data_IF_040202915700
#
_entry.id   IF_040202915700
#
_cell.length_a   1.000
_cell.length_b   1.000
_cell.length_c   1.000
_cell.angle_alpha   90.00
_cell.angle_beta   90.00
_cell.angle_gamma   90.00
#
_symmetry.space_group_name_H-M   'P 1'
#
loop_
_entity.id
_entity.type
_entity.pdbx_description
1 polymer ?
#
# COMPACT_ATOMS: atom_id res chain seq x y z
N UNK A 1 18.39 -0.32 8.77
CA UNK A 1 17.83 -1.07 7.63
C UNK A 1 18.93 -2.22 7.11
N UNK A 2 19.87 -2.19 7.31
CA UNK A 2 21.46 -2.98 7.53
C UNK A 2 21.07 -3.86 8.04
N UNK A 3 20.95 -4.62 9.30
CA UNK A 3 20.57 -5.37 10.38
C UNK A 3 19.48 -6.48 9.67
N UNK A 4 18.43 -5.43 9.20
CA UNK A 4 17.09 -7.00 8.63
C UNK A 4 17.61 -7.22 7.69
N UNK A 5 18.29 -6.63 6.59
CA UNK A 5 18.09 -7.01 5.57
C UNK A 5 19.86 -8.46 5.64
N UNK A 6 20.50 -7.99 6.76
CA UNK A 6 21.12 -9.25 6.78
C UNK A 6 20.49 -10.67 7.29
N UNK A 7 19.76 -10.30 8.04
CA UNK A 7 18.31 -11.41 8.57
C UNK A 7 17.60 -11.71 7.60
N UNK A 8 17.00 -11.06 6.79
CA UNK A 8 15.80 -11.47 6.13
C UNK A 8 16.97 -12.13 4.58
N UNK A 9 18.14 -12.11 4.32
CA UNK A 9 18.96 -12.72 3.42
C UNK A 9 20.06 -13.84 3.61
N UNK A 10 19.64 -14.31 5.37
CA UNK A 10 20.16 -15.20 5.95
C UNK A 10 21.60 -15.13 5.27
N UNK A 11 22.32 -13.89 5.70
CA UNK A 11 23.63 -13.39 5.75
C UNK A 11 24.92 -13.54 6.77
N UNK A 12 25.73 -13.66 6.97
CA UNK A 12 26.73 -13.60 8.17
C UNK A 12 27.50 -12.11 8.13
N UNK A 13 27.34 -11.60 9.39
CA UNK A 13 28.25 -10.32 10.37
C UNK A 13 30.15 -10.51 10.13
N UNK A 14 29.89 -11.81 9.48
CA UNK A 14 31.43 -12.23 9.54
C UNK A 14 32.30 -12.25 8.69
N UNK A 15 31.45 -12.81 7.79
CA UNK A 15 32.08 -12.47 5.83
C UNK A 15 31.74 -10.91 5.48
N UNK A 16 33.12 -10.63 5.16
CA UNK A 16 32.63 -9.35 4.64
C UNK A 16 32.62 -9.00 3.53
N UNK A 17 32.36 -9.82 2.70
CA UNK A 17 31.40 -10.17 1.35
C UNK A 17 30.03 -9.46 1.64
N UNK A 18 29.51 -10.45 2.81
CA UNK A 18 28.16 -10.16 2.83
C UNK A 18 27.61 -8.72 3.54
N UNK A 19 28.88 -8.34 4.67
CA UNK A 19 28.20 -6.97 4.65
C UNK A 19 28.32 -6.07 3.55
N UNK A 20 29.58 -6.05 2.83
CA UNK A 20 29.34 -5.47 1.74
C UNK A 20 28.39 -5.22 0.59
N UNK A 21 27.98 -6.56 0.55
CA UNK A 21 26.61 -7.01 -0.07
C UNK A 21 25.17 -6.15 0.35
N UNK A 22 24.96 -6.02 1.75
CA UNK A 22 24.49 -5.51 2.60
C UNK A 22 24.35 -4.39 2.39
N UNK A 23 25.45 -3.46 2.80
CA UNK A 23 25.52 -1.97 2.76
C UNK A 23 25.57 -1.69 1.01
N UNK A 24 25.96 -2.61 0.34
CA UNK A 24 25.50 -1.90 -1.11
C UNK A 24 24.24 -1.49 -1.76
N UNK A 25 23.17 -2.27 -0.64
CA UNK A 25 21.90 -1.76 -0.76
C UNK A 25 21.37 -1.26 0.10
N UNK A 26 21.76 -0.82 0.93
CA UNK A 26 21.16 0.57 2.07
C UNK A 26 21.58 1.95 1.52
N UNK A 27 21.03 2.61 0.65
CA UNK A 27 21.57 3.88 0.07
C UNK A 27 20.76 4.88 0.82
N UNK A 28 21.00 5.95 1.74
CA UNK A 28 20.62 7.17 1.99
C UNK A 28 20.30 7.93 0.46
N UNK A 29 20.57 8.11 -0.09
CA UNK A 29 20.78 9.04 -1.70
C UNK A 29 19.23 8.18 -2.07
N UNK A 30 19.63 6.85 -2.54
CA UNK A 30 18.13 6.34 -3.33
C UNK A 30 16.95 6.43 -2.67
N UNK A 31 16.97 6.67 -1.26
CA UNK A 31 15.99 6.39 -0.17
C UNK A 31 15.39 7.67 -0.55
N UNK A 32 16.53 8.55 -0.30
CA UNK A 32 15.88 10.41 -0.50
C UNK A 32 15.20 10.42 -1.71
N UNK A 33 15.73 9.97 -3.13
CA UNK A 33 15.02 9.93 -4.36
C UNK A 33 13.36 9.16 -4.35
N UNK A 34 13.58 8.02 -3.67
CA UNK A 34 12.64 7.38 -3.23
C UNK A 34 11.49 8.30 -3.41
N UNK A 35 10.78 8.82 -1.98
CA UNK A 35 10.09 9.60 -1.50
C UNK A 35 9.72 11.21 -2.33
N UNK A 36 10.34 11.75 -3.44
CA UNK A 36 10.47 12.64 -4.81
C UNK A 36 9.67 11.23 -5.81
N UNK A 37 10.32 10.85 -5.98
CA UNK A 37 9.90 9.83 -7.34
C UNK A 37 8.30 8.98 -6.92
N UNK A 38 7.86 9.21 -5.46
CA UNK A 38 6.50 9.10 -5.07
C UNK A 38 5.78 10.20 -5.45
N UNK A 39 6.24 11.39 -4.79
CA UNK A 39 5.88 12.46 -5.24
C UNK A 39 5.43 13.27 -6.33
N UNK A 40 6.53 12.96 -7.40
CA UNK A 40 6.27 12.96 -9.06
C UNK A 40 5.23 12.43 -9.70
N UNK A 41 5.12 11.18 -8.55
CA UNK A 41 4.22 10.24 -9.88
C UNK A 41 4.76 9.10 -10.49
N UNK A 42 6.27 9.20 -10.38
CA UNK A 42 7.12 7.87 -10.56
C UNK A 42 7.22 6.95 -10.64
N UNK A 43 7.01 6.47 -8.88
CA UNK A 43 6.34 5.61 -8.34
C UNK A 43 4.75 5.11 -7.91
N UNK A 44 4.57 4.40 -9.05
CA UNK A 44 3.11 4.32 -8.65
C UNK A 44 2.47 3.86 -8.19
N UNK A 45 3.27 2.59 -7.04
CA UNK A 45 2.59 1.53 -6.43
C UNK A 45 3.63 1.91 -5.12
N UNK A 46 2.71 1.26 -3.67
CA UNK A 46 3.47 0.94 -2.43
C UNK A 46 2.71 0.26 -1.41
N UNK A 47 3.96 -0.78 -1.52
CA UNK A 47 3.47 -2.41 -1.21
C UNK A 47 4.14 -2.77 0.36
N UNK A 48 3.31 -3.37 1.16
CA UNK A 48 4.33 -4.14 2.50
C UNK A 48 5.26 -4.04 2.58
N UNK A 49 5.71 -5.55 1.29
CA UNK A 49 6.88 -6.71 1.58
C UNK A 49 6.30 -6.94 3.33
N UNK A 50 5.55 -7.49 3.25
CA UNK A 50 4.85 -8.42 4.41
C UNK A 50 6.09 -9.25 5.46
N UNK A 51 6.50 -9.26 6.64
CA UNK A 51 7.29 -9.85 7.08
C UNK A 51 8.75 -10.25 6.47
N UNK A 52 9.03 -9.50 5.07
CA UNK A 52 10.02 -10.07 4.40
C UNK A 52 10.80 -8.97 4.32
N UNK A 53 10.95 -8.21 5.23
CA UNK A 53 12.00 -6.18 5.23
C UNK A 53 10.51 -5.26 5.05
N UNK A 54 9.35 -5.72 5.29
CA UNK A 54 8.43 -4.65 5.63
C UNK A 54 7.23 -5.42 6.50
N UNK A 55 5.77 -4.17 6.62
CA UNK A 55 5.10 -4.47 7.47
C UNK A 55 3.70 -4.41 6.85
N UNK A 56 3.03 -5.07 6.99
CA UNK A 56 1.55 -5.58 6.69
C UNK A 56 0.58 -4.59 6.84
N UNK A 57 0.82 -4.00 8.07
CA UNK A 57 -0.06 -3.45 8.47
C UNK A 57 -0.12 -1.40 8.63
N UNK A 58 1.12 -1.03 7.95
CA UNK A 58 1.98 -0.02 7.62
C UNK A 58 1.60 0.73 6.10
N UNK A 59 1.13 -0.37 5.36
CA UNK A 59 1.33 0.23 3.49
C UNK A 59 0.20 1.54 3.42
N UNK A 60 -1.10 2.06 4.19
CA UNK A 60 -1.89 2.97 4.39
C UNK A 60 -1.38 4.10 5.12
N UNK A 61 -0.56 3.82 5.74
CA UNK A 61 -0.09 4.77 7.07
C UNK A 61 1.21 5.96 6.21
N UNK A 62 1.89 4.47 5.86
CA UNK A 62 3.67 4.86 5.32
C UNK A 62 3.02 5.85 4.10
N UNK A 63 2.04 5.27 3.14
CA UNK A 63 1.82 6.13 2.10
C UNK A 63 1.42 7.77 2.09
N UNK A 64 0.42 7.97 3.23
CA UNK A 64 0.09 8.93 3.78
C UNK A 64 1.22 9.75 4.83
N UNK A 65 2.14 9.27 5.43
CA UNK A 65 3.75 9.67 5.87
C UNK A 65 4.51 9.87 5.39
N UNK A 66 4.71 9.65 4.04
CA UNK A 66 5.45 10.25 2.44
C UNK A 66 4.64 12.00 1.91
N UNK A 67 2.98 11.48 1.78
CA UNK A 67 1.84 12.68 0.83
C UNK A 67 2.52 13.74 1.81
N UNK A 68 2.35 13.48 3.44
CA UNK A 68 2.77 14.50 4.24
C UNK A 68 4.23 15.05 4.34
N UNK A 69 5.29 14.23 4.29
CA UNK A 69 6.89 14.56 4.08
C UNK A 69 7.00 15.90 2.95
N UNK A 70 6.73 15.16 1.71
CA UNK A 70 6.65 15.65 0.54
C UNK A 70 5.89 16.82 0.52
N UNK A 71 4.53 17.35 1.34
CA UNK A 71 3.87 18.41 1.10
C UNK A 71 4.71 19.78 2.12
N UNK A 72 5.60 19.15 3.40
CA UNK A 72 5.81 19.63 4.24
C UNK A 72 7.36 20.41 3.93
N UNK A 73 8.17 19.50 2.87
CA UNK A 73 9.29 19.77 2.60
C UNK A 73 9.69 20.32 1.28
N UNK A 74 8.41 20.10 0.29
CA UNK A 74 8.13 20.68 -1.28
C UNK A 74 7.03 21.51 -1.78
N UNK A 75 6.10 21.96 -0.74
CA UNK A 75 5.33 22.85 -0.57
C UNK A 75 3.71 22.23 -1.24
N UNK A 76 2.79 22.47 -1.71
CA UNK A 76 1.48 22.18 -2.68
C UNK A 76 2.59 21.71 -4.07
N UNK A 77 2.13 20.50 -4.43
CA UNK A 77 1.75 20.19 -6.56
C UNK A 77 1.03 21.21 -7.03
N UNK A 78 2.28 21.92 -8.05
CA UNK A 78 1.34 22.58 -9.05
C UNK A 78 0.16 22.31 -9.39
N UNK A 79 -0.81 20.92 -9.39
CA UNK A 79 -1.67 20.82 -9.81
C UNK A 79 -3.02 20.77 -8.34
N UNK A 80 -2.45 21.56 -7.46
CA UNK A 80 -3.08 21.32 -6.19
C UNK A 80 -3.39 22.65 -6.15
N UNK A 81 -4.15 23.23 -5.04
CA UNK A 81 -5.01 24.81 -5.04
C UNK A 81 -4.50 25.13 -3.99
N UNK A 82 -4.53 26.72 -3.67
CA UNK A 82 -4.50 26.81 -2.04
C UNK A 82 -5.19 26.74 -1.22
N UNK A 83 -6.78 26.14 -1.34
CA UNK A 83 -7.17 25.86 -0.40
C UNK A 83 -7.23 24.24 0.08
N UNK A 84 -6.77 23.00 -0.86
CA UNK A 84 -6.63 21.64 -0.65
C UNK A 84 -5.84 21.05 -1.27
N UNK A 85 -5.19 19.85 -0.99
CA UNK A 85 -4.19 18.75 -1.57
C UNK A 85 -4.81 18.15 -2.39
N UNK A 86 -5.55 18.13 -3.18
CA UNK A 86 -6.67 16.70 -3.64
C UNK A 86 -6.04 16.20 -4.32
N UNK A 87 -5.10 16.80 -5.12
CA UNK A 87 -4.34 16.17 -6.89
C UNK A 87 -3.29 15.76 -5.94
N UNK A 88 -2.76 15.65 -5.00
CA UNK A 88 -1.58 15.04 -3.92
C UNK A 88 -2.31 13.50 -3.63
N UNK A 89 -3.71 14.08 -2.95
CA UNK A 89 -4.07 12.79 -2.22
C UNK A 89 -4.95 12.11 -3.28
N UNK A 90 -5.25 12.24 -4.63
CA UNK A 90 -5.30 11.16 -5.12
C UNK A 90 -4.29 10.50 -6.17
N UNK A 91 -3.54 10.97 -6.34
CA UNK A 91 -2.02 10.53 -6.78
C UNK A 91 -1.77 9.21 -5.23
N UNK A 92 -2.06 9.94 -4.29
CA UNK A 92 -1.28 9.00 -3.43
C UNK A 92 -1.99 7.55 -2.69
N UNK A 93 -3.62 8.15 -3.00
CA UNK A 93 -4.38 6.32 -2.57
C UNK A 93 -4.31 6.00 -3.47
N UNK A 94 -4.55 6.37 -5.20
CA UNK A 94 -3.94 5.25 -5.86
C UNK A 94 -2.87 4.77 -6.08
N UNK A 95 -1.85 4.72 -5.63
CA UNK A 95 -0.48 3.89 -4.84
C UNK A 95 -1.33 2.45 -4.42
N UNK A 96 -1.90 2.65 -3.61
CA UNK A 96 -2.52 1.43 -2.69
C UNK A 96 -3.79 0.82 -2.94
N UNK A 97 -4.78 1.32 -4.49
CA UNK A 97 -5.57 1.00 -4.25
C UNK A 97 -6.25 0.48 -5.74
N UNK A 98 -5.54 1.61 -6.55
CA UNK A 98 -6.06 1.10 -7.79
C UNK A 98 -5.05 0.89 -9.05
N UNK A 99 -3.46 1.74 -8.55
CA UNK A 99 -2.25 0.76 -9.28
C UNK A 99 -2.18 -0.57 -9.23
N UNK A 100 -2.08 -0.93 -7.86
CA UNK A 100 -1.98 -2.44 -7.87
C UNK A 100 -3.02 -3.37 -8.39
N UNK A 101 -4.22 -2.91 -8.13
CA UNK A 101 -5.42 -3.98 -9.18
C UNK A 101 -5.18 -3.61 -11.05
N UNK A 102 -4.82 -2.49 -11.56
CA UNK A 102 -4.65 -2.13 -12.82
C UNK A 102 -3.14 -3.46 -12.90
N UNK A 103 -2.05 -3.25 -12.65
CA UNK A 103 -0.98 -4.20 -12.22
C UNK A 103 -1.10 -5.64 -12.38
N UNK A 104 -2.05 -6.10 -11.36
CA UNK A 104 -2.32 -7.10 -10.96
C UNK A 104 -3.23 -7.92 -11.98
N UNK A 105 -3.69 -7.32 -13.10
CA UNK A 105 -5.47 -7.26 -13.95
C UNK A 105 -6.31 -7.78 -12.73
N UNK A 106 -6.89 -6.91 -11.97
CA UNK A 106 -8.33 -7.27 -10.94
C UNK A 106 -8.58 -5.97 -11.05
N UNK A 107 -8.32 -5.12 -11.52
CA UNK A 107 -8.85 -3.38 -11.22
C UNK A 107 -11.01 -3.13 -12.11
N UNK A 108 -11.02 -4.63 -12.64
CA UNK A 108 -12.32 -4.80 -12.74
C UNK A 108 -13.55 -4.88 -11.82
N UNK A 109 -12.50 -5.69 -10.95
CA UNK A 109 -13.31 -6.05 -9.50
C UNK A 109 -13.14 -5.41 -8.17
N UNK A 110 -11.61 -4.62 -8.74
CA UNK A 110 -11.37 -4.18 -7.06
C UNK A 110 -10.64 -2.52 -7.54
N UNK A 111 -10.19 -2.01 -6.35
CA UNK A 111 -8.93 -1.20 -6.35
C UNK A 111 -10.11 0.77 -6.19
N UNK A 112 -11.06 0.64 -6.47
CA UNK A 112 -11.68 1.96 -6.56
C UNK A 112 -12.89 2.03 -5.80
N UNK A 113 -14.01 2.87 -5.89
CA UNK A 113 -15.36 3.21 -6.02
C UNK A 113 -16.06 3.56 -6.24
N UNK A 114 -16.46 2.48 -7.77
CA UNK A 114 -16.74 2.49 -9.26
C UNK A 114 -18.11 2.01 -9.02
N UNK A 115 -19.16 1.86 -9.86
CA UNK A 115 -20.17 1.12 -9.66
C UNK A 115 -19.93 -0.29 -10.48
N UNK A 116 -19.89 -0.96 -10.11
CA UNK A 116 -19.82 -2.16 -11.00
C UNK A 116 -18.94 -2.87 -10.12
N UNK A 117 -18.03 -2.59 -9.63
CA UNK A 117 -16.89 -3.27 -8.55
C UNK A 117 -17.40 -3.88 -7.18
N UNK A 118 -16.61 -4.89 -6.82
CA UNK A 118 -17.21 -5.13 -5.28
C UNK A 118 -16.85 -4.36 -4.20
N UNK A 119 -18.02 -4.13 -3.21
CA UNK A 119 -17.57 -3.36 -2.62
C UNK A 119 -17.23 -3.89 -1.23
N UNK A 120 -15.95 -3.80 -1.68
CA UNK A 120 -14.94 -3.36 -0.35
C UNK A 120 -13.98 -1.90 0.01
N UNK A 121 -15.15 -2.17 0.96
CA UNK A 121 -14.77 -0.20 1.79
C UNK A 121 -14.14 -0.17 3.14
N UNK A 122 -13.72 0.76 3.39
CA UNK A 122 -13.28 1.07 4.82
C UNK A 122 -13.65 2.87 4.54
N UNK A 123 -14.40 2.34 6.01
CA UNK A 123 -14.94 3.79 6.59
C UNK A 123 -13.51 4.13 7.67
N UNK A 124 -13.92 5.44 7.79
CA UNK A 124 -12.61 6.00 8.36
C UNK A 124 -13.36 7.05 8.91
N UNK A 125 -13.16 7.50 10.38
CA UNK A 125 -13.41 8.86 11.57
C UNK A 125 -12.07 10.08 11.00
N UNK A 126 -12.25 10.89 10.13
CA UNK A 126 -10.59 11.86 9.82
C UNK A 126 -9.97 11.70 10.51
N UNK A 127 -10.49 12.13 12.02
CA UNK A 127 -9.26 12.02 12.74
C UNK A 127 -8.12 10.59 13.02
N UNK A 128 -8.69 9.48 12.55
CA UNK A 128 -8.04 8.40 12.26
C UNK A 128 -7.57 7.78 10.63
N UNK A 129 -7.57 8.80 9.70
CA UNK A 129 -7.43 9.23 8.89
C UNK A 129 -6.00 7.82 8.25
N UNK A 130 -6.11 6.82 7.34
CA UNK A 130 -4.56 6.66 7.42
C UNK A 130 -3.82 5.50 8.10
N UNK A 131 -4.78 5.25 9.64
CA UNK A 131 -3.98 4.77 10.49
C UNK A 131 -5.12 3.49 11.36
N UNK A 132 -5.98 3.79 12.00
CA UNK A 132 -7.18 2.93 12.49
C UNK A 132 -8.37 3.08 11.73
N UNK A 133 -9.05 2.41 10.89
CA UNK A 133 -10.71 2.70 10.32
C UNK A 133 -11.77 2.27 11.02
N UNK A 134 -12.72 2.79 11.23
CA UNK A 134 -14.06 2.45 11.90
C UNK A 134 -14.58 1.50 11.56
N UNK A 135 -14.90 1.28 9.86
CA UNK A 135 -15.06 -0.34 9.58
C UNK A 135 -14.80 -0.76 8.17
N UNK A 136 -14.41 -1.73 8.10
CA UNK A 136 -13.88 -3.08 7.12
C UNK A 136 -14.88 -3.48 6.58
N UNK A 137 -15.30 -3.14 5.10
CA UNK A 137 -16.39 -4.16 4.65
C UNK A 137 -15.69 -4.82 3.64
N UNK A 138 -16.04 -6.27 3.47
CA UNK A 138 -15.69 -7.18 2.09
C UNK A 138 -17.49 -7.68 1.37
N UNK A 139 -16.87 -7.34 0.23
CA UNK A 139 -18.39 -7.67 -0.49
C UNK A 139 -19.85 -7.36 -0.04
N UNK A 140 -19.81 -6.03 0.81
CA UNK A 140 -20.80 -5.20 1.07
C UNK A 140 -21.65 -6.05 2.34
N UNK A 141 -20.94 -6.88 3.18
CA UNK A 141 -20.91 -6.94 4.69
C UNK A 141 -19.59 -6.65 5.65
N UNK A 142 -19.66 -6.16 6.32
CA UNK A 142 -18.31 -5.90 7.59
C UNK A 142 -18.10 -6.98 7.98
N UNK A 143 -16.70 -7.07 7.92
CA UNK A 143 -15.99 -8.05 8.25
C UNK A 143 -14.91 -7.90 9.41
N UNK A 144 -14.54 -6.35 9.48
CA UNK A 144 -14.21 -6.20 10.83
C UNK A 144 -14.52 -4.86 11.04
N UNK A 145 -14.55 -4.41 12.65
CA UNK A 145 -14.78 -3.24 13.17
C UNK A 145 -14.22 -3.20 14.72
N UNK A 146 -13.87 -1.85 14.95
CA UNK A 146 -13.44 -1.72 16.45
C UNK A 146 -14.76 -1.93 17.62
N UNK A 147 -14.65 -2.87 18.08
CA UNK A 147 -15.83 -3.28 19.21
C UNK A 147 -15.18 -3.17 20.60
N UNK A 148 -16.17 -2.89 21.45
CA UNK A 148 -15.76 -2.68 22.90
C UNK A 148 -16.35 -4.00 23.62
N UNK A 149 -17.04 -3.60 24.86
CA UNK A 149 -16.89 -5.62 25.85
C UNK A 149 -18.35 -5.52 24.86
N UNK A 150 -18.29 -7.25 24.76
CA UNK A 150 -19.45 -8.01 24.14
C UNK A 150 -20.64 -8.13 24.92
N UNK A 151 -20.52 -7.97 26.16
CA UNK A 151 -21.22 -8.37 27.34
C UNK A 151 -21.80 -6.75 27.90
N UNK A 152 -21.54 -5.29 27.48
CA UNK A 152 -22.04 -4.05 28.03
C UNK A 152 -23.14 -3.80 26.97
N UNK A 153 -23.80 -2.81 27.77
CA UNK A 153 -25.51 -2.75 27.02
C UNK A 153 -25.16 -1.88 25.34
N UNK A 154 -24.25 -1.46 25.28
CA UNK A 154 -24.13 -0.91 23.87
C UNK A 154 -22.34 -1.36 23.22
N UNK A 155 -22.37 -1.05 22.34
CA UNK A 155 -21.42 -1.60 22.17
C UNK A 155 -19.69 -0.74 21.75
N UNK A 156 -19.72 0.27 22.30
CA UNK A 156 -18.85 1.67 22.72
C UNK A 156 -17.65 1.32 23.74
N UNK A 157 -18.29 0.80 25.04
CA UNK A 157 -17.47 0.94 26.60
C UNK A 157 -16.45 -0.28 26.22
N UNK A 158 -15.38 0.16 26.72
CA UNK A 158 -14.47 -0.52 26.73
C UNK A 158 -14.30 -2.16 27.06
N UNK A 159 -12.83 -2.79 26.80
CA UNK A 159 -12.05 -2.03 25.63
C UNK A 159 -12.52 -2.11 24.45
N UNK A 160 -12.43 -1.20 23.41
CA UNK A 160 -12.63 -1.19 22.00
C UNK A 160 -11.34 -1.75 21.51
N UNK A 161 -11.20 -2.60 20.82
CA UNK A 161 -10.10 -2.99 20.11
C UNK A 161 -10.75 -3.89 18.45
N UNK A 162 -10.30 -4.03 17.09
CA UNK A 162 -10.33 -4.72 16.66
C UNK A 162 -11.04 -6.14 16.69
N UNK A 163 -12.14 -6.36 16.17
CA UNK A 163 -12.77 -7.85 16.44
C UNK A 163 -13.21 -7.98 14.86
N UNK A 164 -13.14 -9.74 14.10
CA UNK A 164 -13.99 -10.32 12.93
C UNK A 164 -15.25 -9.84 13.67
N UNK A 165 -16.20 -9.51 12.80
CA UNK A 165 -17.80 -9.69 12.14
C UNK A 165 -18.34 -10.43 11.26
N UNK A 166 -19.31 -10.60 11.49
CA UNK A 166 -20.24 -11.59 11.00
C UNK A 166 -19.80 -11.88 9.22
N UNK A 167 -19.61 -11.06 8.38
CA UNK A 167 -18.57 -11.50 7.31
C UNK A 167 -17.21 -12.09 7.05
N UNK A 168 -16.77 -12.05 8.22
CA UNK A 168 -15.35 -12.84 8.46
C UNK A 168 -15.84 -14.61 9.07
N UNK A 169 -16.98 -14.44 9.02
CA UNK A 169 -17.47 -16.21 9.36
C UNK A 169 -18.43 -16.55 8.45
N UNK A 170 -18.28 -18.12 8.41
CA UNK A 170 -19.34 -19.14 7.82
C UNK A 170 -19.44 -18.65 6.17
N UNK A 171 -20.29 -19.13 5.29
CA UNK A 171 -20.93 -18.70 4.45
C UNK A 171 -20.35 -17.67 3.93
N UNK A 172 -20.73 -16.31 5.16
CA UNK A 172 -20.36 -15.03 4.42
C UNK A 172 -18.83 -14.71 4.22
N UNK A 173 -17.90 -15.43 4.87
CA UNK A 173 -16.45 -15.09 4.38
C UNK A 173 -16.26 -15.39 2.80
N UNK A 174 -16.91 -16.36 2.42
CA UNK A 174 -17.15 -17.23 1.27
C UNK A 174 -17.38 -16.24 0.11
N UNK A 175 -18.49 -16.13 0.40
CA UNK A 175 -19.73 -14.94 -0.54
C UNK A 175 -19.12 -13.74 -0.83
N UNK A 176 -18.42 -13.06 0.37
CA UNK A 176 -18.43 -11.64 0.02
C UNK A 176 -16.91 -11.62 -0.34
N UNK A 177 -16.00 -12.46 -1.25
CA UNK A 177 -14.85 -12.93 -1.50
C UNK A 177 -14.70 -13.22 -2.56
N UNK A 178 -13.56 -13.04 -3.37
CA UNK A 178 -12.73 -14.58 -4.44
C UNK A 178 -11.78 -14.73 -4.43
N UNK A 179 -11.55 -15.78 -5.25
CA UNK A 179 -9.73 -16.12 -5.40
C UNK A 179 -9.55 -15.95 -7.31
N UNK A 180 -8.42 -14.82 -7.44
CA UNK A 180 -8.05 -14.12 -8.60
C UNK A 180 -7.32 -15.27 -9.11
N UNK A 181 -7.27 -16.12 -9.84
CA UNK A 181 -6.75 -16.96 -10.73
C UNK A 181 -6.54 -16.79 -12.24
N UNK A 182 -5.38 -17.92 -12.71
CA UNK A 182 -4.87 -17.23 -14.13
C UNK A 182 -6.18 -18.03 -15.16
N UNK A 183 -6.50 -17.74 -16.18
CA UNK A 183 -7.48 -17.93 -17.28
C UNK A 183 -7.59 -19.14 -17.44
N UNK A 184 -6.02 -20.20 -17.68
CA UNK A 184 -5.66 -21.17 -17.90
C UNK A 184 -7.08 -22.33 -16.50
N UNK A 185 -6.36 -21.82 -15.29
CA UNK A 185 -6.96 -22.49 -14.20
C UNK A 185 -8.63 -22.13 -14.05
N UNK A 186 -8.86 -21.10 -14.42
CA UNK A 186 -10.64 -21.05 -14.45
C UNK A 186 -11.12 -21.73 -15.06
N UNK A 187 -10.70 -22.01 -16.94
CA UNK A 187 -10.96 -22.54 -17.74
C UNK A 187 -10.99 -23.99 -17.44
N UNK A 188 -9.73 -24.72 -16.45
CA UNK A 188 -9.92 -25.90 -16.41
C UNK A 188 -10.72 -26.25 -15.02
N UNK A 189 -11.67 -25.64 -14.30
CA UNK A 189 -12.70 -26.02 -13.48
C UNK A 189 -11.77 -26.14 -11.93
N UNK A 190 -10.57 -25.69 -11.77
CA UNK A 190 -9.69 -25.57 -10.62
C UNK A 190 -10.85 -26.09 -9.35
N UNK A 191 -11.96 -25.34 -9.13
CA UNK A 191 -12.94 -25.04 -8.20
C UNK A 191 -13.35 -26.73 -7.96
N UNK A 192 -14.05 -27.04 -9.10
CA UNK A 192 -14.13 -28.40 -8.69
C UNK A 192 -13.04 -29.00 -8.49
N UNK A 193 -11.92 -29.34 -8.85
CA UNK A 193 -11.08 -30.18 -8.75
C UNK A 193 -10.22 -30.37 -7.37
N UNK A 194 -10.38 -29.11 -6.54
CA UNK A 194 -10.25 -28.54 -5.49
C UNK A 194 -10.97 -28.63 -4.37
N UNK A 195 -12.37 -28.65 -4.71
CA UNK A 195 -13.44 -28.57 -3.90
C UNK A 195 -13.42 -26.61 -3.11
N UNK A 196 -13.07 -25.73 -4.04
CA UNK A 196 -13.27 -24.67 -3.71
C UNK A 196 -14.44 -23.96 -4.02
N UNK A 197 -15.21 -23.59 -2.52
CA UNK A 197 -16.58 -22.50 -2.56
C UNK A 197 -16.42 -21.30 -2.95
N UNK A 198 -15.41 -20.98 -2.62
CA UNK A 198 -15.30 -19.06 -2.92
C UNK A 198 -14.96 -18.89 -4.42
N UNK A 199 -15.90 -17.78 -4.88
CA UNK A 199 -16.19 -17.79 -6.39
C UNK A 199 -14.70 -17.40 -6.85
N UNK A 200 -14.65 -17.81 -8.36
CA UNK A 200 -12.62 -17.54 -8.82
C UNK A 200 -13.35 -16.24 -9.96
N UNK A 201 -11.97 -15.28 -10.17
CA UNK A 201 -12.02 -14.87 -11.31
C UNK A 201 -10.96 -14.84 -11.47
N UNK A 202 -11.04 -14.43 -13.14
CA UNK A 202 -9.66 -14.37 -14.02
C UNK A 202 -9.30 -13.42 -13.81
N UNK A 203 -7.87 -13.15 -13.58
CA UNK A 203 -6.44 -12.19 -14.23
C UNK A 203 -6.48 -11.94 -15.57
N UNK A 204 -6.94 -10.74 -15.51
CA UNK A 204 -6.46 -9.91 -17.22
C UNK A 204 -5.89 -9.05 -17.90
N UNK A 205 -5.61 -9.06 -18.87
CA UNK A 205 -4.80 -7.52 -19.15
C UNK A 205 -3.61 -6.94 -18.76
N UNK A 206 -2.85 -8.23 -17.89
CA UNK A 206 -1.71 -7.78 -18.18
C UNK A 206 -0.32 -7.85 -18.75
N UNK A 207 -0.74 -7.57 -20.08
CA UNK A 207 0.03 -8.34 -20.46
C UNK A 207 0.28 -6.44 -21.41
N UNK A 208 -0.48 -5.70 -21.98
CA UNK A 208 -0.58 -4.52 -22.58
C UNK A 208 -0.62 -3.62 -22.46
N UNK A 209 -0.41 -3.31 -20.51
CA UNK A 209 -0.15 -2.35 -19.70
C UNK A 209 1.22 -1.66 -19.66
N UNK A 210 1.17 -0.30 -19.44
CA UNK A 210 2.22 0.27 -19.24
C UNK A 210 2.32 1.44 -18.34
N UNK A 211 3.61 1.95 -18.08
CA UNK A 211 3.34 3.48 -17.02
C UNK A 211 1.98 4.13 -17.30
N UNK A 212 2.11 4.68 -18.57
CA UNK A 212 0.73 5.78 -19.37
C UNK A 212 -0.07 5.60 -18.48
N UNK A 213 -0.56 3.87 -18.56
CA UNK A 213 -2.37 3.91 -17.50
C UNK A 213 -2.04 3.40 -16.18
N UNK A 214 -1.25 4.06 -15.33
CA UNK A 214 -1.13 3.53 -14.23
C UNK A 214 -1.99 5.74 -13.57
N UNK A 215 -3.04 5.49 -12.87
CA UNK A 215 -3.66 6.54 -12.56
C UNK A 215 -2.89 7.48 -11.84
N UNK A 216 -2.59 8.74 -12.54
CA UNK A 216 -1.61 9.79 -11.25
C UNK A 216 -0.22 9.50 -11.24
N UNK A 217 -0.01 8.44 -11.93
CA UNK A 217 1.17 7.93 -11.46
C UNK A 217 2.33 7.37 -12.78
N UNK A 218 2.42 8.22 -13.81
CA UNK A 218 2.63 7.68 -15.14
C UNK A 218 4.00 8.41 -15.46
N UNK A 219 4.52 9.25 -14.63
CA UNK A 219 5.60 9.93 -14.84
C UNK A 219 6.79 9.44 -15.06
N UNK A 220 7.41 9.34 -16.61
CA UNK A 220 8.66 8.85 -17.09
C UNK A 220 9.62 9.50 -17.29
N UNK A 221 10.41 10.48 -16.04
CA UNK A 221 11.54 11.00 -16.24
C UNK A 221 12.51 10.26 -16.71
N UNK A 222 13.74 10.98 -17.32
CA UNK A 222 15.41 10.59 -16.99
C UNK A 222 15.95 10.11 -16.15
N UNK A 223 16.04 8.96 -15.62
CA UNK A 223 16.67 8.94 -14.19
C UNK A 223 18.31 8.29 -14.49
N UNK A 224 19.10 9.20 -13.64
CA UNK A 224 20.67 8.74 -13.60
C UNK A 224 20.63 8.71 -12.62
N UNK A 225 21.59 7.75 -11.91
CA UNK A 225 21.89 7.08 -10.52
C UNK A 225 23.42 6.91 -10.54
N UNK A 226 24.54 8.12 -10.09
CA UNK A 226 26.30 7.72 -9.96
C UNK A 226 26.30 6.92 -9.57
N UNK A 227 27.28 5.93 -9.74
CA UNK A 227 27.88 4.59 -9.89
C UNK A 227 28.34 5.15 -8.45
N UNK A 228 29.29 5.97 -8.17
CA UNK A 228 29.98 5.99 -7.28
C UNK A 228 29.49 6.85 -5.59
N UNK A 229 28.74 8.39 -5.91
CA UNK A 229 28.19 8.42 -5.04
C UNK A 229 26.77 8.28 -4.56
N UNK A 230 26.13 7.55 -5.46
CA UNK A 230 24.81 7.32 -5.64
C UNK A 230 23.61 8.36 -5.84
N UNK A 231 24.32 9.37 -5.97
CA UNK A 231 23.06 10.62 -6.80
C UNK A 231 22.31 10.31 -7.87
N UNK A 232 20.92 10.44 -7.27
CA UNK A 232 20.23 10.30 -8.02
C UNK A 232 19.46 11.48 -9.11
N UNK A 233 19.78 11.63 -10.17
CA UNK A 233 19.25 12.79 -10.36
C UNK A 233 17.88 12.43 -11.63
N UNK A 234 16.45 13.54 -11.66
CA UNK A 234 15.32 12.78 -12.74
C UNK A 234 15.46 14.43 -13.48
N UNK A 235 16.02 14.04 -15.11
CA UNK A 235 15.36 15.06 -15.98
C UNK A 235 16.73 16.09 -15.40
N UNK A 236 17.82 15.56 -15.08
CA UNK A 236 18.90 16.58 -14.30
C UNK A 236 19.09 17.22 -13.04
N UNK A 237 18.03 16.61 -13.05
CA UNK A 237 17.73 17.88 -11.70
C UNK A 237 18.00 16.84 -10.23
N UNK A 238 19.02 17.45 -9.40
CA UNK A 238 19.45 16.44 -8.29
C UNK A 238 17.81 15.99 -7.33
N UNK A 239 17.76 14.99 -7.26
CA UNK A 239 16.84 14.15 -6.07
C UNK A 239 16.97 13.92 -4.48
N UNK A 240 17.40 14.89 -3.84
CA UNK A 240 17.79 14.79 -2.36
C UNK A 240 16.23 15.43 -1.77
N UNK A 241 16.43 15.42 -0.66
CA UNK A 241 15.62 15.59 0.45
C UNK A 241 16.01 15.07 2.27
N UNK A 242 15.89 16.03 3.02
CA UNK A 242 16.70 15.42 4.26
C UNK A 242 15.20 14.27 4.93
N UNK A 243 16.05 13.32 6.27
CA UNK A 243 14.72 12.53 6.59
C UNK A 243 14.15 13.62 7.48
N UNK A 244 12.61 13.35 7.64
CA UNK A 244 12.10 13.85 8.44
C UNK A 244 11.90 13.10 10.40
N UNK A 245 12.18 14.09 11.21
CA UNK A 245 12.28 13.67 12.76
C UNK A 245 11.64 13.37 13.26
N UNK A 246 10.29 13.79 13.07
CA UNK A 246 8.80 13.18 13.50
C UNK A 246 7.66 13.21 12.34
N UNK A 247 6.98 12.07 12.40
CA UNK A 247 5.74 11.76 11.58
C UNK A 247 4.70 11.99 11.88
N UNK A 248 3.00 12.17 11.52
CA UNK A 248 2.11 12.25 11.58
C UNK A 248 1.58 10.37 11.79
N UNK A 249 0.72 10.13 12.22
CA UNK A 249 0.03 9.04 11.93
C UNK A 249 1.13 7.95 12.79
N UNK A 250 1.70 8.45 13.86
CA UNK A 250 2.75 7.59 14.90
C UNK A 250 2.61 7.64 16.23
N UNK A 251 3.10 8.34 17.32
CA UNK A 251 3.01 7.89 18.70
C UNK A 251 1.96 8.92 19.22
N UNK A 252 0.76 9.50 18.56
CA UNK A 252 -0.21 9.50 19.46
C UNK A 252 -1.34 8.76 19.10
N UNK A 253 -0.94 7.79 18.03
CA UNK A 253 -1.96 6.51 17.89
C UNK A 253 -2.03 5.52 18.29
N UNK A 254 -0.63 4.89 18.38
CA UNK A 254 -0.18 4.15 19.09
C UNK A 254 0.09 3.61 20.33
N UNK A 255 -0.09 2.39 21.34
CA UNK A 255 0.08 2.32 22.65
C UNK A 255 2.06 2.03 22.69
N UNK A 256 2.28 1.61 21.08
CA UNK A 256 3.42 0.79 21.38
C UNK A 256 3.96 0.87 19.83
#
# INVERSE_FOLDING_TARGET
HLDMLMVCHHLDANIPEDVAFADSRIRRETIAAEDIFHDLGAFSMIASDSQAMGRVGEVVCRTWQTAHKMKVQRGPLPEDSERNDNFRARRYIAKYTINPAITHGIADEVGSVEVGKMADLVLWKPAFFGVKPSMILKGGAIAAAPMGDPNASIPTPQPVHYRPMFGAFGKALIDTSVHFVSQAALAAGIDDVLGLERPLRAVANTRKIAKKDLLLNNAQPHVEVNPQTYEVRADGELLVCEPAEVLPLAQRYFLF
#
